data_IF_541541029562
#
_entry.id   IF_541541029562
#
_cell.length_a   1.000
_cell.length_b   1.000
_cell.length_c   1.000
_cell.angle_alpha   90.00
_cell.angle_beta   90.00
_cell.angle_gamma   90.00
#
_symmetry.space_group_name_H-M   'P 1'
#
loop_
_entity.id
_entity.type
_entity.pdbx_description
1 polymer ?
#
# COMPACT_ATOMS: atom_id res chain seq x y z
N UNK A 1 13.15 8.95 -14.56
CA UNK A 1 11.90 7.90 -13.40
C UNK A 1 11.27 7.71 -14.12
N UNK A 2 11.38 6.20 -14.14
CA UNK A 2 10.20 5.04 -14.79
C UNK A 2 9.21 5.10 -13.79
N UNK A 3 8.00 5.10 -13.69
CA UNK A 3 6.97 4.15 -12.49
C UNK A 3 5.97 3.30 -13.58
N UNK A 4 5.83 2.50 -12.89
CA UNK A 4 4.68 1.42 -12.37
C UNK A 4 3.27 1.47 -12.31
N UNK A 5 2.65 1.15 -12.47
CA UNK A 5 0.79 0.93 -12.61
C UNK A 5 0.90 -0.16 -11.84
N UNK A 6 0.28 0.45 -10.05
CA UNK A 6 0.20 -1.29 -8.90
C UNK A 6 -1.59 -1.31 -8.87
N UNK A 7 -2.45 -1.93 -9.51
CA UNK A 7 -3.79 -1.92 -9.23
C UNK A 7 -4.20 -2.34 -7.79
N UNK A 8 -3.27 -3.24 -6.92
CA UNK A 8 -3.40 -3.21 -5.72
C UNK A 8 -2.92 -2.38 -4.54
N UNK A 9 -2.97 -1.36 -5.41
CA UNK A 9 -2.39 0.06 -4.58
C UNK A 9 -3.90 0.97 -4.77
N UNK A 10 -4.78 0.89 -5.60
CA UNK A 10 -5.94 1.53 -6.05
C UNK A 10 -6.85 1.21 -4.76
N UNK A 11 -7.99 2.84 -4.29
CA UNK A 11 -8.33 2.87 -3.57
C UNK A 11 -9.51 1.25 -3.26
N UNK A 12 -10.41 1.60 -1.70
CA UNK A 12 -10.86 0.56 -1.48
C UNK A 12 -11.96 0.57 -2.18
N UNK A 13 -12.41 -0.24 -3.39
CA UNK A 13 -13.26 -0.36 -4.13
C UNK A 13 -14.95 -0.82 -3.46
N UNK A 14 -15.16 0.15 -2.76
CA UNK A 14 -16.19 -0.23 -1.69
C UNK A 14 -17.08 1.20 -1.39
N UNK A 15 -18.03 0.83 -0.26
CA UNK A 15 -19.04 1.84 -0.14
C UNK A 15 -18.30 2.63 0.79
N UNK A 16 -17.63 2.00 1.90
CA UNK A 16 -16.70 2.80 2.71
C UNK A 16 -16.14 3.94 2.17
N UNK A 17 -15.54 3.73 0.80
CA UNK A 17 -14.46 5.08 0.37
C UNK A 17 -15.33 5.60 -1.11
N UNK A 18 -15.97 5.14 -1.94
CA UNK A 18 -17.20 5.53 -2.83
C UNK A 18 -18.28 5.55 -2.66
N UNK A 19 -18.59 7.10 -2.98
CA UNK A 19 -20.44 7.05 -2.46
C UNK A 19 -21.20 5.98 -3.54
N UNK A 20 -22.15 5.61 -2.86
CA UNK A 20 -23.00 4.65 -3.61
C UNK A 20 -23.55 5.23 -4.95
N UNK A 21 -24.32 6.27 -4.83
CA UNK A 21 -24.77 7.16 -5.85
C UNK A 21 -24.07 7.59 -7.28
N UNK A 22 -22.31 7.33 -7.01
CA UNK A 22 -21.93 7.49 -8.23
C UNK A 22 -21.14 6.23 -8.66
N UNK A 23 -21.70 5.37 -8.08
CA UNK A 23 -20.68 3.51 -8.55
C UNK A 23 -21.40 3.33 -9.38
N UNK A 24 -20.79 2.72 -10.60
CA UNK A 24 -21.30 2.04 -11.48
C UNK A 24 -22.08 0.77 -11.27
N UNK A 25 -23.63 0.83 -11.79
CA UNK A 25 -25.01 0.36 -11.75
C UNK A 25 -24.13 -1.34 -11.90
N UNK A 26 -23.95 -1.41 -13.39
CA UNK A 26 -23.22 -2.71 -13.43
C UNK A 26 -22.12 -3.52 -13.10
N UNK A 27 -21.19 -2.63 -11.83
CA UNK A 27 -20.13 -3.01 -11.77
C UNK A 27 -19.22 -2.66 -12.36
N UNK A 28 -19.07 -2.26 -13.75
CA UNK A 28 -18.51 -1.83 -14.81
C UNK A 28 -17.97 -0.74 -14.58
N UNK A 29 -16.65 -0.13 -13.84
CA UNK A 29 -15.80 0.54 -13.85
C UNK A 29 -15.01 1.19 -14.93
N UNK A 30 -15.59 0.81 -16.10
CA UNK A 30 -14.75 1.47 -17.28
C UNK A 30 -13.56 1.71 -17.32
N UNK A 31 -12.49 1.29 -16.49
CA UNK A 31 -10.93 1.44 -16.41
C UNK A 31 -9.88 0.52 -16.99
N UNK A 32 -9.87 1.11 -18.33
CA UNK A 32 -8.67 0.55 -19.38
C UNK A 32 -7.28 0.81 -18.74
N UNK A 33 -6.76 0.17 -18.26
CA UNK A 33 -5.70 0.47 -17.86
C UNK A 33 -4.42 0.90 -18.75
N UNK A 34 -4.70 0.22 -20.20
CA UNK A 34 -3.73 0.83 -21.23
C UNK A 34 -4.18 1.98 -21.60
N UNK A 35 -5.55 2.20 -21.68
CA UNK A 35 -6.11 3.74 -21.84
C UNK A 35 -5.61 4.09 -21.04
N UNK A 36 -5.36 4.38 -19.76
CA UNK A 36 -5.13 5.22 -18.73
C UNK A 36 -3.61 5.40 -19.04
N UNK A 37 -2.62 4.27 -19.25
CA UNK A 37 -1.40 4.71 -19.62
C UNK A 37 -0.44 5.39 -20.59
N UNK A 38 -1.43 6.02 -21.67
CA UNK A 38 -1.42 5.90 -23.11
C UNK A 38 -1.91 7.50 -22.81
N UNK A 39 -2.43 8.16 -21.78
CA UNK A 39 -2.38 9.20 -21.34
C UNK A 39 -0.94 10.03 -20.44
N UNK A 40 -0.27 8.94 -20.03
CA UNK A 40 0.68 9.83 -19.53
C UNK A 40 1.70 10.15 -20.73
N UNK A 41 2.35 11.20 -20.39
CA UNK A 41 3.67 11.45 -21.02
C UNK A 41 4.35 10.31 -21.62
N UNK A 42 5.03 10.14 -23.17
CA UNK A 42 5.41 9.26 -23.44
C UNK A 42 6.96 9.04 -22.87
N UNK A 43 7.38 7.65 -22.15
CA UNK A 43 8.53 7.12 -21.52
C UNK A 43 8.25 7.24 -19.90
N UNK A 44 7.44 8.05 -19.26
CA UNK A 44 6.90 7.77 -18.30
C UNK A 44 6.46 6.42 -17.52
N UNK A 45 5.48 5.85 -18.02
CA UNK A 45 5.52 4.16 -17.67
C UNK A 45 6.39 3.30 -18.18
N UNK A 46 7.37 2.41 -16.78
CA UNK A 46 7.76 1.13 -17.45
C UNK A 46 7.02 0.16 -17.72
N UNK A 47 7.26 -0.04 -19.17
CA UNK A 47 6.23 -1.68 -19.53
C UNK A 47 7.08 -2.49 -19.12
N UNK A 48 8.35 -2.84 -18.84
CA UNK A 48 9.06 -4.09 -18.25
C UNK A 48 8.31 -4.44 -16.99
N UNK A 49 7.98 -3.65 -16.29
CA UNK A 49 7.22 -4.41 -14.54
C UNK A 49 6.35 -5.01 -15.09
N UNK A 50 6.09 -5.96 -14.35
CA UNK A 50 4.74 -6.57 -14.39
C UNK A 50 4.16 -6.36 -13.06
N UNK A 51 2.49 -6.13 -13.09
CA UNK A 51 2.08 -5.77 -11.62
C UNK A 51 1.78 -7.10 -11.01
N UNK A 52 1.87 -6.68 -9.84
CA UNK A 52 1.55 -7.91 -8.78
C UNK A 52 0.12 -8.36 -8.68
N UNK A 53 -0.33 -6.93 -9.03
CA UNK A 53 -2.23 -7.34 -8.83
C UNK A 53 -2.81 -6.81 -10.71
N UNK A 54 -3.67 -7.87 -11.34
CA UNK A 54 -3.94 -7.63 -12.78
C UNK A 54 -5.11 -7.04 -13.19
N UNK A 55 -5.91 -7.20 -12.25
CA UNK A 55 -7.34 -6.79 -12.06
C UNK A 55 -7.57 -5.79 -10.73
N UNK A 56 -8.45 -4.56 -11.23
CA UNK A 56 -9.15 -3.98 -10.26
C UNK A 56 -9.81 -4.72 -9.34
N UNK A 57 -9.97 -4.82 -7.60
CA UNK A 57 -10.26 -5.25 -7.13
C UNK A 57 -12.06 -5.16 -7.22
N UNK A 58 -13.17 -6.59 -6.87
CA UNK A 58 -14.23 -6.54 -7.36
C UNK A 58 -14.98 -5.19 -6.68
N UNK A 59 -16.23 -4.57 -6.57
CA UNK A 59 -17.58 -3.65 -5.89
C UNK A 59 -17.54 -4.11 -4.97
N UNK A 60 -17.61 -3.76 -3.97
CA UNK A 60 -17.89 -3.87 -2.26
C UNK A 60 -17.03 -4.85 -1.88
N UNK A 61 -15.79 -4.99 -2.41
CA UNK A 61 -14.60 -5.62 -1.44
C UNK A 61 -14.53 -5.32 0.20
N UNK A 62 -14.66 -6.18 1.16
CA UNK A 62 -14.64 -5.99 2.35
C UNK A 62 -13.34 -5.00 2.84
N UNK A 63 -13.47 -4.43 3.95
CA UNK A 63 -12.47 -3.59 4.46
C UNK A 63 -11.30 -4.45 4.72
N UNK A 64 -11.51 -5.81 5.82
CA UNK A 64 -10.28 -6.36 5.88
C UNK A 64 -9.71 -7.05 4.67
N UNK A 65 -10.44 -7.31 3.55
CA UNK A 65 -10.08 -7.51 2.28
C UNK A 65 -9.00 -6.89 1.55
N UNK A 66 -9.36 -5.54 1.78
CA UNK A 66 -8.75 -4.34 1.15
C UNK A 66 -7.40 -3.86 2.07
N UNK A 67 -7.51 -4.25 3.09
CA UNK A 67 -5.98 -3.87 4.13
C UNK A 67 -5.36 -5.06 3.96
N UNK A 68 -5.81 -6.33 3.64
CA UNK A 68 -5.10 -7.88 3.52
C UNK A 68 -3.81 -7.26 2.14
N UNK A 69 -5.03 -6.94 1.60
CA UNK A 69 -4.77 -6.35 -0.21
C UNK A 69 -3.32 -5.65 -0.20
N UNK A 70 -3.31 -3.94 0.64
CA UNK A 70 -2.20 -3.33 0.87
C UNK A 70 -1.50 -4.08 1.67
N UNK A 71 -0.86 -4.35 2.52
CA UNK A 71 -0.47 -5.09 3.07
C UNK A 71 0.65 -6.05 2.33
N UNK A 72 -0.15 -6.90 1.52
CA UNK A 72 0.77 -8.22 0.78
C UNK A 72 1.02 -7.38 -0.11
N UNK A 73 0.69 -6.35 -0.93
CA UNK A 73 0.95 -5.58 -1.93
C UNK A 73 2.53 -5.11 -1.55
N UNK A 74 2.35 -4.25 -0.64
CA UNK A 74 3.96 -3.92 -0.15
C UNK A 74 4.93 -4.59 0.25
N UNK A 75 4.18 -6.04 0.45
CA UNK A 75 5.40 -7.16 0.70
C UNK A 75 6.19 -7.67 -0.58
N UNK A 76 4.75 -7.93 -1.70
CA UNK A 76 5.30 -8.48 -2.83
C UNK A 76 6.33 -7.57 -3.63
N UNK A 77 6.18 -6.37 -3.61
CA UNK A 77 6.90 -5.40 -4.32
C UNK A 77 8.03 -5.12 -3.54
N UNK A 78 8.25 -5.09 -2.63
CA UNK A 78 9.46 -4.90 -1.87
C UNK A 78 10.55 -6.17 -2.10
N UNK A 79 9.62 -7.79 -2.04
CA UNK A 79 10.07 -8.80 -2.35
C UNK A 79 11.03 -8.78 -3.95
N UNK A 80 10.03 -8.37 -4.31
CA UNK A 80 10.50 -8.48 -5.78
C UNK A 80 11.62 -7.56 -6.79
N UNK A 81 12.35 -6.46 -5.57
CA UNK A 81 12.67 -5.25 -5.52
C UNK A 81 13.73 -5.19 -4.77
N UNK A 82 14.47 -5.96 -4.03
CA UNK A 82 14.97 -6.24 -2.65
C UNK A 82 16.67 -5.58 -3.16
N UNK A 83 16.86 -4.66 -3.76
CA UNK A 83 18.25 -3.90 -3.86
C UNK A 83 17.61 -2.63 -3.98
N UNK A 84 16.11 -2.20 -4.02
CA UNK A 84 15.99 -0.49 -4.15
C UNK A 84 15.02 0.05 -3.27
N UNK A 85 14.83 1.05 -3.46
CA UNK A 85 14.30 1.97 -2.60
C UNK A 85 13.10 2.37 -3.04
N UNK A 86 11.77 1.62 -2.95
CA UNK A 86 10.41 1.76 -3.27
C UNK A 86 9.87 2.93 -2.69
N UNK A 87 9.35 3.91 -3.87
CA UNK A 87 8.10 4.97 -3.40
C UNK A 87 6.86 4.36 -3.92
N UNK A 88 6.04 4.23 -3.36
CA UNK A 88 4.33 3.67 -3.64
C UNK A 88 3.32 5.03 -3.12
N UNK A 89 2.73 5.22 -3.86
CA UNK A 89 1.80 6.65 -3.80
C UNK A 89 0.44 5.72 -4.47
N UNK A 90 -0.65 5.78 -2.81
CA UNK A 90 -1.68 5.86 -2.91
C UNK A 90 -2.30 6.46 -1.75
N UNK A 91 -3.94 5.94 -1.50
CA UNK A 91 -5.09 6.50 -0.44
C UNK A 91 -4.31 6.49 0.94
N UNK A 92 -5.09 7.25 1.74
CA UNK A 92 -4.83 7.45 2.95
C UNK A 92 -4.98 6.04 4.13
N UNK A 93 -5.80 5.14 3.59
CA UNK A 93 -6.31 3.44 4.21
C UNK A 93 -5.00 3.08 3.87
N UNK A 94 -4.16 3.05 2.32
CA UNK A 94 -2.82 2.07 2.23
C UNK A 94 -1.60 2.84 3.14
N UNK A 95 -1.51 4.00 3.44
CA UNK A 95 -0.59 4.55 4.12
C UNK A 95 -1.05 4.26 5.77
N UNK A 96 -2.15 3.64 5.55
CA UNK A 96 -2.41 3.50 7.35
C UNK A 96 -2.36 2.03 7.87
N UNK A 97 -2.25 1.29 6.80
CA UNK A 97 -2.47 -0.01 6.65
C UNK A 97 -0.67 -0.33 6.20
N UNK A 98 -0.10 0.44 5.65
CA UNK A 98 1.47 0.42 5.70
C UNK A 98 2.15 0.52 7.15
N UNK A 99 1.60 1.83 7.79
CA UNK A 99 2.42 1.83 9.60
C UNK A 99 1.72 0.52 10.24
N UNK A 100 0.47 -0.09 10.24
CA UNK A 100 0.11 -0.86 11.68
C UNK A 100 0.18 -2.45 11.14
N UNK A 101 0.51 -2.40 10.02
CA UNK A 101 0.77 -4.13 9.53
C UNK A 101 2.41 -4.26 9.82
N UNK A 102 2.58 -3.28 9.63
CA UNK A 102 4.57 -3.32 10.04
C UNK A 102 4.89 -2.68 11.58
N UNK A 103 3.86 -1.96 12.43
CA UNK A 103 3.76 -1.23 13.77
C UNK A 103 3.20 -2.48 14.41
N UNK A 104 3.85 -3.23 15.30
CA UNK A 104 3.66 -4.20 15.95
C UNK A 104 1.81 -3.18 16.94
N UNK A 105 0.76 -3.70 17.18
CA UNK A 105 -0.27 -3.09 17.73
C UNK A 105 -0.62 -1.64 17.52
N UNK A 106 -0.08 -1.27 16.50
CA UNK A 106 -0.30 0.49 16.29
C UNK A 106 -1.81 0.50 15.35
N UNK A 107 -2.83 1.26 16.25
CA UNK A 107 -4.04 2.03 15.29
C UNK A 107 -4.18 3.13 14.80
N UNK A 108 -4.25 3.19 13.44
CA UNK A 108 -3.71 4.49 12.80
C UNK A 108 -5.49 5.08 12.93
N UNK A 109 -5.49 6.29 13.32
CA UNK A 109 -6.69 7.25 13.35
C UNK A 109 -6.80 8.17 11.89
N UNK A 110 -5.69 9.05 11.90
CA UNK A 110 -5.85 9.62 11.42
C UNK A 110 -4.57 10.05 9.96
N UNK A 111 -4.75 10.19 8.72
CA UNK A 111 -3.78 10.14 7.86
C UNK A 111 -3.88 11.69 7.02
N UNK A 112 -3.28 12.59 6.81
CA UNK A 112 -3.11 13.91 6.17
C UNK A 112 -2.76 13.55 5.02
N UNK A 113 -3.36 14.95 4.04
CA UNK A 113 -2.78 15.12 3.00
C UNK A 113 -1.33 15.16 2.61
N UNK A 114 -0.99 14.23 1.38
CA UNK A 114 0.88 13.83 1.82
C UNK A 114 1.60 13.27 2.73
N UNK A 115 0.48 13.20 3.88
CA UNK A 115 1.18 12.10 4.95
C UNK A 115 2.04 10.95 3.80
N UNK A 116 3.32 10.23 4.78
CA UNK A 116 3.68 9.27 4.37
C UNK A 116 4.29 8.44 5.82
N UNK A 117 4.69 7.20 5.37
CA UNK A 117 5.21 6.05 6.26
C UNK A 117 6.51 5.71 5.50
N UNK A 118 7.63 5.75 6.56
CA UNK A 118 8.54 5.17 6.18
C UNK A 118 9.02 3.65 6.50
N UNK A 119 9.30 2.65 5.79
CA UNK A 119 9.28 1.15 6.10
C UNK A 119 10.87 1.14 5.99
N UNK A 120 11.85 0.16 6.87
CA UNK A 120 13.06 -0.50 6.27
C UNK A 120 13.18 -1.79 6.61
N UNK A 121 13.87 -2.75 5.67
CA UNK A 121 13.95 -3.95 6.33
C UNK A 121 15.54 -4.28 5.98
N UNK A 122 15.88 -4.89 6.63
CA UNK A 122 17.56 -5.60 6.41
C UNK A 122 17.66 -6.76 5.03
N UNK A 123 17.98 -6.66 4.16
CA UNK A 123 18.26 -7.44 3.19
C UNK A 123 19.70 -8.10 2.87
N UNK A 124 19.87 -9.53 3.46
CA UNK A 124 20.88 -10.77 3.35
C UNK A 124 21.20 -11.16 2.19
N UNK A 125 22.55 -10.60 1.60
CA UNK A 125 22.68 -11.69 -0.08
C UNK A 125 23.25 -12.93 0.69
N UNK A 126 22.95 -14.22 0.17
CA UNK A 126 23.97 -15.37 0.88
C UNK A 126 23.47 -15.95 -1.11
N UNK A 127 24.70 -15.91 -1.62
CA UNK A 127 25.00 -16.81 -2.48
C UNK A 127 24.31 -16.06 -3.90
N UNK A 128 23.53 -16.75 -4.55
CA UNK A 128 22.57 -16.16 -5.67
C UNK A 128 21.31 -15.72 -5.26
N UNK A 129 21.06 -15.76 -3.81
CA UNK A 129 19.78 -15.51 -3.28
C UNK A 129 19.76 -14.80 -2.39
N UNK A 130 18.21 -13.79 -2.26
CA UNK A 130 18.56 -12.64 -1.21
C UNK A 130 17.63 -13.18 -0.22
N UNK A 131 18.00 -13.02 1.00
CA UNK A 131 17.24 -13.44 2.59
C UNK A 131 16.54 -11.87 3.00
N UNK A 132 15.45 -11.85 3.15
CA UNK A 132 15.06 -10.65 3.58
C UNK A 132 14.51 -11.06 5.30
N UNK A 133 14.53 -9.55 6.02
CA UNK A 133 14.17 -9.54 7.30
C UNK A 133 12.89 -9.13 6.76
N UNK A 134 12.22 -8.88 8.69
CA UNK A 134 11.02 -8.39 8.84
C UNK A 134 11.47 -6.69 8.56
N UNK A 135 9.93 -6.04 8.75
CA UNK A 135 10.14 -4.97 8.32
C UNK A 135 10.02 -3.97 9.44
N UNK A 136 10.72 -2.50 9.70
CA UNK A 136 10.98 -1.74 10.38
C UNK A 136 9.99 -0.32 10.59
N UNK A 137 9.12 -0.06 11.02
CA UNK A 137 8.74 1.64 10.88
C UNK A 137 9.51 2.48 11.56
N UNK A 138 10.25 3.53 10.56
CA UNK A 138 11.27 4.60 10.86
C UNK A 138 9.77 5.97 11.76
N UNK A 139 8.81 5.63 10.49
CA UNK A 139 7.91 6.60 10.87
C UNK A 139 7.23 6.85 13.03
N UNK A 140 7.17 8.18 13.23
CA UNK A 140 6.80 8.24 14.73
C UNK A 140 5.91 9.24 14.61
N UNK A 141 4.54 8.80 15.50
CA UNK A 141 3.36 9.82 15.37
C UNK A 141 3.43 11.18 15.19
N UNK A 142 2.88 11.59 14.32
CA UNK A 142 2.73 13.40 14.42
C UNK A 142 3.85 13.88 13.58
N UNK A 143 4.60 13.35 12.87
CA UNK A 143 5.97 13.92 12.16
C UNK A 143 5.88 13.79 11.06
N UNK A 144 5.11 12.59 10.27
CA UNK A 144 4.46 12.32 8.99
C UNK A 144 3.36 13.04 8.29
N UNK A 145 2.44 13.17 9.30
CA UNK A 145 0.87 13.79 9.00
C UNK A 145 0.28 12.36 9.10
N UNK A 146 0.79 11.31 9.86
CA UNK A 146 0.13 10.06 10.13
C UNK A 146 0.25 9.93 11.91
N UNK A 147 -1.33 10.01 12.57
CA UNK A 147 -1.20 9.95 13.74
C UNK A 147 -1.48 8.36 14.31
N UNK A 148 -0.75 7.59 14.85
CA UNK A 148 -1.47 6.33 15.62
C UNK A 148 -1.28 6.42 17.17
N UNK A 149 -2.42 5.29 17.87
CA UNK A 149 -1.69 5.07 19.52
C UNK A 149 -1.27 3.42 19.15
N UNK A 150 -0.76 3.47 20.06
CA UNK A 150 -0.08 2.20 20.70
C UNK A 150 -0.53 1.80 21.93
N UNK A 151 -1.14 0.50 22.16
CA UNK A 151 -1.56 0.39 23.20
C UNK A 151 -0.59 0.50 24.69
N UNK A 152 -0.67 0.60 26.08
CA UNK A 152 -0.18 0.87 26.89
C UNK A 152 0.08 -0.52 27.02
N UNK A 153 1.87 -0.71 27.67
CA UNK A 153 2.13 -2.06 27.92
C UNK A 153 1.60 -2.07 29.14
N UNK A 154 0.77 -3.37 29.40
CA UNK A 154 0.25 -4.05 30.50
C UNK A 154 0.92 -4.12 31.63
N UNK A 155 0.51 -2.77 32.53
CA UNK A 155 1.66 -3.72 33.80
C UNK A 155 1.57 -4.72 34.29
N UNK A 156 2.64 -5.72 33.89
CA UNK A 156 2.74 -6.64 34.63
C UNK A 156 2.51 -6.92 36.20
N UNK A 157 0.94 -7.38 36.79
CA UNK A 157 0.63 -7.29 37.87
C UNK A 157 1.91 -8.92 38.46
N UNK A 158 3.06 -8.65 39.01
CA UNK A 158 3.53 -9.16 40.03
C UNK A 158 3.04 -10.39 40.63
#
# INVERSE_FOLDING_TARGET
MQVSVELGLCEMMSREAINPQIAPKDGNWGFDVSEREAMLPAGTVDNNVKRVYKELPQWEEPVSQTRARYEQIVKDLADDYPTENLLLVTHGEGVGVALSAFLKNATVYEVEYCAYVELKRPIFKKDQSFRVGEFEVLTHTGQTGVSYFLPSPSSKTS
#
